data_IF_108236101876
#
_entry.id   IF_108236101876
#
_cell.length_a   1.000
_cell.length_b   1.000
_cell.length_c   1.000
_cell.angle_alpha   90.00
_cell.angle_beta   90.00
_cell.angle_gamma   90.00
#
_symmetry.space_group_name_H-M   'P 1'
#
loop_
_entity.id
_entity.type
_entity.pdbx_description
1 polymer ?
#
# COMPACT_ATOMS: atom_id res chain seq x y z
N UNK A 1 -9.23 47.70 60.34
CA UNK A 1 -8.63 46.56 61.44
C UNK A 1 -8.73 45.67 60.35
N UNK A 2 -7.06 45.00 60.04
CA UNK A 2 -7.39 44.69 58.18
C UNK A 2 -8.26 43.58 58.28
N UNK A 3 -9.42 42.84 58.83
CA UNK A 3 -10.12 41.49 58.89
C UNK A 3 -9.94 39.97 59.41
N UNK A 4 -8.47 40.12 59.70
CA UNK A 4 -7.42 39.31 60.23
C UNK A 4 -7.97 38.98 61.97
N UNK A 5 -7.84 37.70 62.22
CA UNK A 5 -8.23 37.35 64.16
C UNK A 5 -6.61 37.44 64.12
N UNK A 6 -6.74 37.60 65.65
CA UNK A 6 -5.37 37.30 66.65
C UNK A 6 -4.82 36.37 66.80
N UNK A 7 -5.81 35.30 66.28
CA UNK A 7 -5.14 33.95 66.41
C UNK A 7 -4.42 33.51 65.37
N UNK A 8 -5.19 34.09 64.19
CA UNK A 8 -4.64 33.32 63.20
C UNK A 8 -3.39 34.42 62.83
N UNK A 9 -3.24 35.85 63.23
CA UNK A 9 -1.78 36.22 63.21
C UNK A 9 -0.57 35.41 63.92
N UNK A 10 -1.00 35.16 65.28
CA UNK A 10 0.01 34.45 66.10
C UNK A 10 0.09 32.96 65.50
N UNK A 11 -0.62 31.88 64.94
CA UNK A 11 -0.44 30.78 64.03
C UNK A 11 0.74 31.54 63.02
N UNK A 12 0.11 32.33 62.12
CA UNK A 12 1.45 32.38 60.70
C UNK A 12 2.37 32.94 61.65
N UNK A 13 2.71 33.11 62.97
CA UNK A 13 4.30 33.41 63.39
C UNK A 13 4.75 32.96 64.55
N UNK A 14 4.05 31.95 64.74
CA UNK A 14 4.32 31.16 66.29
C UNK A 14 5.49 30.53 66.43
N UNK A 15 6.47 30.72 65.21
CA UNK A 15 7.80 30.47 65.44
C UNK A 15 8.81 31.67 65.40
N UNK A 16 8.11 32.68 65.29
CA UNK A 16 8.99 34.21 65.27
C UNK A 16 8.64 34.86 66.61
N UNK A 17 7.33 34.69 67.29
CA UNK A 17 7.39 35.03 68.60
C UNK A 17 7.90 34.82 69.80
N UNK A 18 7.79 35.92 70.35
CA UNK A 18 8.56 35.47 71.75
C UNK A 18 7.77 34.52 72.85
N UNK A 19 8.37 34.33 74.26
CA UNK A 19 7.52 33.93 75.01
C UNK A 19 6.13 34.35 75.41
N UNK A 20 5.42 33.97 75.77
CA UNK A 20 3.45 35.04 75.65
C UNK A 20 3.48 35.77 74.44
N UNK A 21 3.79 35.20 73.58
CA UNK A 21 3.27 36.34 72.24
C UNK A 21 4.05 37.28 71.96
N UNK A 22 5.07 37.85 72.60
CA UNK A 22 5.14 38.95 72.36
C UNK A 22 6.14 39.25 71.37
N UNK A 23 5.88 40.78 70.95
CA UNK A 23 6.85 41.58 69.84
C UNK A 23 7.67 42.22 70.24
N UNK A 24 9.18 42.33 69.29
CA UNK A 24 9.82 43.36 69.38
C UNK A 24 9.64 44.66 68.33
N UNK A 25 9.83 45.63 68.90
CA UNK A 25 9.89 46.97 68.07
C UNK A 25 11.25 46.37 66.54
N UNK A 26 10.41 46.64 65.23
CA UNK A 26 10.97 46.22 63.99
C UNK A 26 10.79 44.96 63.73
N UNK A 27 10.48 44.12 64.44
CA UNK A 27 9.61 42.66 63.71
C UNK A 27 8.72 42.71 62.93
N UNK A 28 9.13 42.11 62.15
CA UNK A 28 8.04 42.24 60.70
C UNK A 28 7.07 40.79 61.22
N UNK A 29 5.82 40.65 60.57
CA UNK A 29 4.67 40.17 61.15
C UNK A 29 3.69 39.46 59.84
N UNK A 30 3.46 38.67 59.58
CA UNK A 30 3.07 37.73 58.82
C UNK A 30 1.52 37.61 58.70
N UNK A 31 0.70 38.87 58.46
CA UNK A 31 -0.67 39.08 58.85
C UNK A 31 -1.50 37.92 58.25
N UNK A 32 -1.34 37.50 56.87
CA UNK A 32 -1.72 36.63 55.93
C UNK A 32 -1.13 36.16 55.11
N UNK A 33 -1.08 34.83 54.89
CA UNK A 33 -0.82 34.09 53.79
C UNK A 33 -1.33 34.25 52.17
N UNK A 34 -1.08 34.74 51.24
CA UNK A 34 -1.45 34.74 50.11
C UNK A 34 -2.92 33.73 49.79
N UNK A 35 -4.14 34.38 50.04
CA UNK A 35 -5.08 32.88 49.65
C UNK A 35 -4.73 32.73 48.44
N UNK A 36 -4.24 31.14 48.35
CA UNK A 36 -4.38 30.37 46.85
C UNK A 36 -5.59 30.80 46.30
N UNK A 37 -6.01 31.66 45.27
CA UNK A 37 -6.85 31.93 44.58
C UNK A 37 -6.71 30.62 43.77
N UNK A 38 -8.39 29.44 44.02
CA UNK A 38 -8.22 28.41 43.78
C UNK A 38 -7.50 28.50 42.18
N UNK A 39 -6.81 27.76 42.16
CA UNK A 39 -5.90 27.76 40.81
C UNK A 39 -6.94 26.62 40.09
N UNK A 40 -7.63 27.90 38.93
CA UNK A 40 -8.70 27.70 38.40
C UNK A 40 -8.72 25.87 38.20
N UNK A 41 -9.71 25.02 38.76
CA UNK A 41 -9.69 23.78 38.04
C UNK A 41 -9.32 23.85 36.90
N UNK A 42 -8.69 23.69 35.99
CA UNK A 42 -8.85 23.81 34.32
C UNK A 42 -10.04 23.57 33.93
N UNK A 43 -11.01 24.30 33.29
CA UNK A 43 -11.81 23.59 32.87
C UNK A 43 -11.56 22.50 31.71
N UNK A 44 -12.43 21.01 32.04
CA UNK A 44 -11.43 19.95 31.00
C UNK A 44 -11.29 20.64 29.93
N UNK A 45 -9.84 20.56 29.71
CA UNK A 45 -9.24 21.42 28.51
C UNK A 45 -10.17 21.21 27.59
N UNK A 46 -10.89 21.65 26.15
CA UNK A 46 -11.62 21.39 25.84
C UNK A 46 -10.16 20.54 24.87
N UNK A 47 -10.76 19.04 24.37
CA UNK A 47 -9.46 18.11 24.42
C UNK A 47 -8.04 18.89 23.92
N UNK A 48 -7.41 19.28 23.73
CA UNK A 48 -6.10 20.04 23.76
C UNK A 48 -5.94 18.97 22.34
N UNK A 49 -6.49 19.75 21.03
CA UNK A 49 -6.13 19.42 19.97
C UNK A 49 -4.88 18.48 20.24
N UNK A 50 -4.09 17.75 20.70
CA UNK A 50 -3.06 16.69 20.96
C UNK A 50 -2.91 17.00 19.64
N UNK A 51 -1.80 17.84 18.77
CA UNK A 51 -1.33 18.24 17.35
C UNK A 51 -2.05 17.29 17.07
N UNK A 52 -3.07 17.07 16.30
CA UNK A 52 -3.26 15.81 15.69
C UNK A 52 -2.23 15.23 14.34
N UNK A 53 -1.61 14.44 15.14
CA UNK A 53 0.01 13.61 15.18
C UNK A 53 0.81 14.80 14.17
N UNK A 54 1.34 15.39 13.78
CA UNK A 54 1.70 16.27 13.02
C UNK A 54 2.19 15.40 11.86
N UNK A 55 1.49 15.54 10.71
CA UNK A 55 1.52 14.82 9.41
C UNK A 55 3.22 14.29 9.38
N UNK A 56 4.16 12.91 9.76
CA UNK A 56 4.66 13.23 9.88
C UNK A 56 5.42 12.88 8.86
N UNK A 57 6.24 14.19 7.91
CA UNK A 57 6.30 14.83 6.97
C UNK A 57 5.43 13.60 5.41
N UNK A 58 4.48 14.01 5.40
CA UNK A 58 4.00 13.80 4.56
C UNK A 58 4.72 13.52 2.95
N UNK A 59 5.24 12.59 2.63
CA UNK A 59 6.29 11.97 1.55
C UNK A 59 6.51 12.54 0.88
N UNK A 60 6.85 13.76 0.53
CA UNK A 60 7.29 14.33 -0.91
C UNK A 60 7.48 13.72 -2.17
N UNK A 61 6.86 12.61 -1.89
CA UNK A 61 7.47 11.10 -3.02
C UNK A 61 6.28 11.07 -4.02
N UNK A 62 6.92 10.53 -5.10
CA UNK A 62 5.86 10.17 -5.91
C UNK A 62 5.08 8.61 -5.32
N UNK A 63 4.21 8.57 -5.95
CA UNK A 63 3.45 7.40 -6.03
C UNK A 63 2.98 6.41 -7.11
N UNK A 64 3.14 5.38 -6.92
CA UNK A 64 2.22 4.21 -7.95
C UNK A 64 0.98 3.79 -7.04
N UNK A 65 0.25 3.90 -7.98
CA UNK A 65 -0.97 3.04 -8.08
C UNK A 65 -1.39 2.23 -8.68
N UNK A 66 -1.96 1.00 -8.13
CA UNK A 66 -2.27 -0.20 -8.74
C UNK A 66 -3.39 -0.69 -8.40
N UNK A 67 -4.14 -1.42 -9.26
CA UNK A 67 -5.28 -2.34 -9.35
C UNK A 67 -5.44 -3.85 -10.12
N UNK A 68 -5.99 -4.44 -9.81
CA UNK A 68 -6.24 -5.47 -10.59
C UNK A 68 -7.54 -5.87 -11.00
N UNK A 69 -7.75 -6.24 -12.53
CA UNK A 69 -9.47 -6.36 -12.81
C UNK A 69 -9.84 -7.75 -13.48
N UNK A 70 -10.79 -8.11 -13.60
CA UNK A 70 -11.52 -9.16 -14.67
C UNK A 70 -11.19 -8.96 -16.02
N UNK A 71 -10.61 -8.77 -16.92
CA UNK A 71 -10.25 -8.65 -18.33
C UNK A 71 -11.63 -9.38 -18.95
N UNK A 72 -13.22 -9.08 -19.20
CA UNK A 72 -13.72 -10.44 -19.32
C UNK A 72 -13.72 -10.44 -20.54
N UNK A 73 -13.61 -9.69 -21.87
CA UNK A 73 -13.48 -8.89 -22.89
C UNK A 73 -12.17 -9.58 -23.52
N UNK A 74 -11.00 -9.24 -22.73
CA UNK A 74 -9.39 -9.79 -23.04
C UNK A 74 -9.38 -8.53 -23.78
N UNK A 75 -9.67 -7.39 -23.91
CA UNK A 75 -9.09 -6.32 -24.42
C UNK A 75 -8.17 -5.58 -24.11
N UNK A 76 -7.44 -5.62 -22.44
CA UNK A 76 -6.54 -4.93 -21.77
C UNK A 76 -7.01 -3.97 -21.22
N UNK A 77 -8.38 -3.07 -21.63
CA UNK A 77 -8.72 -2.25 -20.99
C UNK A 77 -10.06 -2.55 -20.00
N UNK A 78 -10.17 -1.63 -18.85
CA UNK A 78 -11.04 -2.20 -17.60
C UNK A 78 -12.04 -1.11 -17.97
N UNK A 79 -13.32 -1.98 -18.19
CA UNK A 79 -14.49 -1.34 -18.29
C UNK A 79 -15.43 -1.48 -16.84
N UNK A 80 -15.13 -0.23 -16.07
CA UNK A 80 -15.31 0.12 -14.59
C UNK A 80 -16.83 -0.05 -14.27
N UNK A 81 -17.67 -0.13 -15.56
CA UNK A 81 -19.22 -0.63 -15.24
C UNK A 81 -19.86 -2.48 -15.43
N UNK A 82 -18.34 -2.93 -16.23
CA UNK A 82 -18.57 -4.29 -16.80
C UNK A 82 -17.94 -5.20 -15.87
N UNK A 83 -16.38 -4.85 -15.67
CA UNK A 83 -15.33 -5.45 -14.99
C UNK A 83 -14.81 -5.29 -13.72
N UNK A 84 -15.41 -6.06 -12.94
CA UNK A 84 -15.11 -5.97 -11.48
C UNK A 84 -13.35 -6.07 -11.08
N UNK A 85 -13.11 -5.20 -10.06
CA UNK A 85 -11.81 -5.49 -9.52
C UNK A 85 -11.50 -6.68 -8.83
N UNK A 86 -10.24 -7.70 -9.19
CA UNK A 86 -9.89 -9.19 -8.70
C UNK A 86 -9.45 -8.69 -7.23
N UNK A 87 -9.50 -9.32 -5.71
CA UNK A 87 -9.00 -9.71 -4.59
C UNK A 87 -7.97 -11.04 -5.04
N UNK A 88 -7.13 -11.06 -4.11
CA UNK A 88 -5.65 -11.86 -4.24
C UNK A 88 -4.59 -11.74 -5.33
N UNK A 89 -4.76 -11.06 -5.94
CA UNK A 89 -3.67 -10.47 -7.06
C UNK A 89 -2.15 -10.02 -6.08
N UNK A 90 -1.26 -10.15 -6.12
CA UNK A 90 0.01 -9.81 -5.38
C UNK A 90 0.59 -8.90 -6.39
N UNK A 91 0.99 -7.68 -5.75
CA UNK A 91 1.94 -6.51 -6.45
C UNK A 91 2.66 -6.40 -5.52
N UNK A 92 4.40 -6.12 -6.36
CA UNK A 92 5.80 -5.96 -5.67
C UNK A 92 6.39 -4.87 -6.51
N UNK A 93 6.74 -4.12 -5.80
CA UNK A 93 7.52 -2.83 -6.76
C UNK A 93 8.70 -2.88 -6.00
N UNK A 94 9.69 -2.81 -6.88
CA UNK A 94 11.07 -2.84 -6.84
C UNK A 94 11.77 -2.12 -7.50
N UNK A 95 12.99 -1.86 -7.02
CA UNK A 95 14.29 -0.81 -7.64
C UNK A 95 15.44 -1.36 -7.80
N UNK A 96 16.51 -0.99 -8.02
CA UNK A 96 17.83 -1.59 -8.39
C UNK A 96 18.51 -2.37 -6.93
N UNK A 97 18.05 -1.39 -6.08
CA UNK A 97 18.69 -1.86 -4.29
C UNK A 97 17.59 -3.73 -3.96
N UNK A 98 16.70 -3.30 -4.71
CA UNK A 98 15.74 -5.06 -4.55
C UNK A 98 14.16 -4.64 -4.31
N UNK A 99 13.59 -5.01 -3.67
CA UNK A 99 11.79 -5.13 -3.10
C UNK A 99 11.66 -4.03 -2.22
N UNK A 100 10.98 -2.86 -2.88
CA UNK A 100 10.84 -1.51 -1.93
C UNK A 100 9.12 -1.98 -1.18
N UNK A 101 8.38 -2.54 -1.53
CA UNK A 101 7.28 -2.84 -1.08
C UNK A 101 6.55 -3.75 -1.98
N UNK A 102 5.31 -4.35 -1.08
CA UNK A 102 4.56 -5.23 -1.45
C UNK A 102 3.17 -4.64 -0.90
N UNK A 103 1.71 -5.27 -1.98
CA UNK A 103 0.68 -5.31 -1.65
C UNK A 103 -0.49 -6.17 -2.14
N UNK A 104 -1.08 -6.86 -1.88
CA UNK A 104 -2.11 -7.65 -2.05
C UNK A 104 -3.51 -7.87 -2.50
N UNK A 105 -3.98 -7.32 -3.11
CA UNK A 105 -5.59 -6.82 -3.42
C UNK A 105 -7.06 -7.24 -2.77
N UNK A 106 -7.73 -6.12 -2.15
CA UNK A 106 -8.79 -7.05 -1.83
C UNK A 106 -9.80 -6.86 -2.93
N UNK A 107 -9.71 -6.41 -3.95
CA UNK A 107 -11.01 -6.03 -4.94
C UNK A 107 -11.62 -5.14 -4.33
N UNK A 108 -11.96 -4.55 -3.63
CA UNK A 108 -13.10 -3.70 -2.76
C UNK A 108 -12.31 -2.10 -2.67
N UNK A 109 -11.15 -1.95 -1.63
CA UNK A 109 -10.27 -0.69 -1.63
C UNK A 109 -9.47 -0.54 -2.55
N UNK A 110 -9.77 -0.11 -4.02
CA UNK A 110 -8.55 -0.11 -4.94
C UNK A 110 -9.09 1.21 -6.10
N UNK A 111 -7.93 1.73 -6.34
CA UNK A 111 -6.42 1.41 -6.54
C UNK A 111 -5.69 1.34 -4.76
N UNK A 112 -4.38 0.65 -4.20
CA UNK A 112 -3.66 1.19 -3.69
C UNK A 112 -2.67 1.70 -3.97
N UNK A 113 -2.32 2.37 -3.73
CA UNK A 113 -1.11 3.69 -3.70
C UNK A 113 0.16 3.66 -3.22
N UNK A 114 1.22 2.97 -3.70
CA UNK A 114 2.33 2.80 -2.55
C UNK A 114 2.75 4.69 -2.74
N UNK A 115 3.08 5.11 -1.69
CA UNK A 115 3.54 6.61 -1.75
C UNK A 115 5.16 6.72 -1.44
N UNK A 116 5.53 7.73 -1.08
CA UNK A 116 7.07 8.33 -0.47
C UNK A 116 7.76 7.93 -1.67
N UNK A 117 7.88 7.38 -3.00
CA UNK A 117 8.81 6.59 -3.44
C UNK A 117 9.86 7.39 -4.11
N UNK A 118 10.88 7.51 -3.70
CA UNK A 118 12.03 8.67 -4.42
C UNK A 118 12.35 8.91 -6.05
N UNK A 119 12.18 9.59 -6.92
CA UNK A 119 12.32 9.67 -7.75
C UNK A 119 13.48 8.72 -8.20
N UNK A 120 13.47 8.22 -9.07
CA UNK A 120 14.19 6.76 -9.49
C UNK A 120 13.48 5.66 -10.59
N UNK A 121 14.02 4.79 -11.26
CA UNK A 121 13.16 4.03 -11.93
C UNK A 121 13.22 2.38 -10.62
N UNK A 122 11.63 2.17 -11.07
CA UNK A 122 11.31 1.09 -10.69
C UNK A 122 10.77 -0.03 -11.62
N UNK A 123 10.25 -1.35 -10.91
CA UNK A 123 9.52 -2.28 -12.06
C UNK A 123 8.80 -2.72 -10.99
N UNK A 124 7.16 -2.44 -11.58
CA UNK A 124 5.79 -3.23 -10.73
C UNK A 124 5.44 -4.76 -11.53
N UNK A 125 5.27 -5.70 -10.57
CA UNK A 125 5.30 -6.92 -11.34
C UNK A 125 4.14 -7.36 -10.72
N UNK A 126 3.04 -7.66 -11.30
CA UNK A 126 2.01 -8.47 -10.61
C UNK A 126 1.89 -9.59 -10.76
N UNK A 127 2.02 -10.69 -9.66
CA UNK A 127 1.23 -12.14 -9.59
C UNK A 127 -0.29 -12.25 -9.92
N UNK A 128 -0.69 -12.93 -10.75
CA UNK A 128 -2.34 -12.72 -11.06
C UNK A 128 -2.95 -13.93 -9.75
N UNK A 129 -4.00 -13.27 -9.23
CA UNK A 129 -5.03 -14.31 -8.51
C UNK A 129 -4.96 -15.70 -9.29
N UNK A 130 -5.15 -16.61 -8.12
CA UNK A 130 -5.37 -18.25 -8.22
C UNK A 130 -6.79 -18.17 -8.85
N UNK A 131 -6.18 -19.15 -10.27
CA UNK A 131 -7.81 -19.17 -11.45
C UNK A 131 -7.46 -18.11 -11.86
N UNK A 132 -6.62 -17.47 -12.24
CA UNK A 132 -6.42 -16.41 -13.07
C UNK A 132 -4.98 -16.28 -14.24
N UNK A 133 -5.13 -15.64 -15.33
CA UNK A 133 -3.73 -15.31 -15.45
C UNK A 133 -3.90 -13.95 -16.46
N UNK A 134 -2.57 -13.17 -16.88
CA UNK A 134 -2.16 -11.43 -17.20
C UNK A 134 -2.88 -11.84 -18.88
N UNK A 135 -3.83 -10.87 -18.92
CA UNK A 135 -4.59 -10.66 -20.56
C UNK A 135 -3.31 -9.88 -21.15
N UNK A 136 -2.45 -8.69 -20.30
CA UNK A 136 -1.65 -8.38 -20.64
C UNK A 136 -0.32 -7.74 -20.08
N UNK A 137 0.54 -7.00 -20.04
CA UNK A 137 1.73 -7.18 -19.26
C UNK A 137 1.50 -7.48 -17.78
N UNK A 138 2.26 -8.45 -17.13
CA UNK A 138 2.74 -8.51 -15.83
C UNK A 138 3.47 -7.74 -15.14
N UNK A 139 4.08 -7.07 -15.87
CA UNK A 139 5.25 -6.28 -15.46
C UNK A 139 5.23 -4.79 -16.53
N UNK A 140 5.42 -3.64 -15.25
CA UNK A 140 6.02 -2.86 -15.92
C UNK A 140 7.06 -1.83 -15.66
N UNK A 141 8.06 -1.32 -16.43
CA UNK A 141 9.25 -0.52 -15.84
C UNK A 141 9.03 0.91 -15.95
N UNK A 142 9.15 1.58 -14.98
CA UNK A 142 8.36 3.20 -15.02
C UNK A 142 9.63 3.70 -14.35
N UNK A 143 9.96 5.14 -14.64
CA UNK A 143 10.61 6.37 -13.96
C UNK A 143 10.09 7.17 -13.43
N UNK A 144 9.73 7.42 -11.89
CA UNK A 144 9.61 7.98 -11.57
C UNK A 144 10.23 9.38 -10.80
N UNK A 145 9.75 10.59 -11.49
CA UNK A 145 9.84 11.75 -10.81
C UNK A 145 9.66 12.53 -10.14
N UNK A 146 10.09 13.15 -8.91
CA UNK A 146 9.82 14.20 -7.71
C UNK A 146 7.84 14.63 -7.93
N UNK A 147 7.00 13.93 -6.61
CA UNK A 147 6.10 13.99 -6.47
C UNK A 147 4.90 14.07 -7.79
N UNK A 148 5.43 12.92 -8.39
CA UNK A 148 4.07 12.38 -9.90
C UNK A 148 3.56 11.05 -8.74
N UNK A 149 1.85 11.09 -9.63
CA UNK A 149 1.17 9.92 -9.42
C UNK A 149 1.23 8.94 -10.83
N UNK A 150 1.55 7.61 -10.50
CA UNK A 150 1.35 6.78 -11.77
C UNK A 150 0.45 5.79 -11.55
N UNK A 151 -0.90 5.84 -12.23
CA UNK A 151 -2.06 4.38 -11.78
C UNK A 151 -1.67 3.07 -13.28
N UNK A 152 -1.40 2.65 -12.42
CA UNK A 152 -1.31 1.19 -13.11
C UNK A 152 -2.54 -0.04 -13.45
N UNK A 153 -2.80 -0.36 -14.22
CA UNK A 153 -4.54 -1.40 -14.06
C UNK A 153 -3.60 -2.75 -14.47
N UNK A 154 -3.67 -3.99 -14.04
CA UNK A 154 -3.59 -4.80 -14.40
C UNK A 154 -4.87 -5.88 -14.96
N UNK A 155 -5.02 -6.38 -16.05
CA UNK A 155 -5.93 -6.67 -16.75
C UNK A 155 -5.69 -8.65 -16.59
N UNK A 156 -6.66 -9.41 -15.81
CA UNK A 156 -6.73 -10.76 -15.65
C UNK A 156 -7.90 -11.40 -16.10
N UNK A 157 -7.36 -12.99 -17.06
CA UNK A 157 -8.45 -13.31 -17.60
C UNK A 157 -8.74 -14.75 -16.64
N UNK A 158 -9.78 -15.51 -16.85
CA UNK A 158 -9.79 -16.68 -16.07
C UNK A 158 -8.78 -17.67 -16.49
N UNK A 159 -7.92 -18.69 -15.87
CA UNK A 159 -7.55 -20.12 -16.73
C UNK A 159 -8.02 -21.28 -16.21
N UNK A 160 -8.39 -21.80 -17.57
CA UNK A 160 -9.26 -22.89 -17.72
C UNK A 160 -7.99 -24.36 -17.41
N UNK A 161 -7.89 -24.19 -15.73
CA UNK A 161 -6.81 -24.67 -15.10
C UNK A 161 -7.89 -25.65 -13.79
N UNK A 162 -7.71 -26.63 -13.45
CA UNK A 162 -8.61 -27.35 -12.37
C UNK A 162 -8.10 -26.54 -11.14
N UNK A 163 -9.70 -26.25 -11.01
CA UNK A 163 -9.45 -25.55 -9.30
C UNK A 163 -9.07 -26.26 -8.15
N UNK A 164 -7.86 -26.26 -7.77
CA UNK A 164 -7.84 -27.40 -6.32
C UNK A 164 -8.21 -26.78 -5.69
N UNK A 165 -9.51 -26.64 -5.05
CA UNK A 165 -9.98 -27.01 -4.28
C UNK A 165 -9.15 -28.13 -3.43
N UNK A 166 -8.74 -27.50 -2.49
CA UNK A 166 -8.32 -27.97 -1.24
C UNK A 166 -9.16 -29.40 -0.53
N UNK A 167 -9.75 -30.27 -1.39
CA UNK A 167 -10.36 -31.31 -0.39
C UNK A 167 -9.93 -32.73 -0.17
N UNK A 168 -9.83 -32.48 1.07
CA UNK A 168 -9.21 -33.45 1.66
C UNK A 168 -9.51 -35.39 1.29
N UNK A 169 -8.54 -36.05 0.64
CA UNK A 169 -9.05 -37.30 -0.37
C UNK A 169 -9.23 -38.05 0.69
N UNK A 170 -10.90 -38.25 0.98
CA UNK A 170 -11.18 -39.56 1.55
C UNK A 170 -10.90 -40.71 1.09
N UNK A 171 -10.25 -41.57 1.15
CA UNK A 171 -9.80 -42.73 0.55
C UNK A 171 -11.43 -43.81 0.17
N UNK A 172 -11.66 -43.77 -0.92
CA UNK A 172 -12.73 -45.19 -1.36
C UNK A 172 -11.96 -46.38 -1.91
N UNK A 173 -12.35 -47.20 -1.21
CA UNK A 173 -11.53 -48.61 -1.36
C UNK A 173 -11.90 -49.24 -3.08
N UNK A 174 -10.72 -49.07 -3.14
CA UNK A 174 -10.74 -50.41 -4.48
C UNK A 174 -11.88 -51.29 -5.13
N UNK A 175 -12.32 -51.40 -6.44
CA UNK A 175 -12.52 -52.41 -7.17
C UNK A 175 -11.82 -52.50 -8.35
N UNK A 176 -11.01 -53.98 -8.03
CA UNK A 176 -10.39 -54.32 -9.40
C UNK A 176 -11.55 -54.95 -10.62
N UNK A 177 -10.68 -54.43 -11.76
CA UNK A 177 -11.72 -55.16 -13.03
C UNK A 177 -10.26 -54.57 -14.02
N UNK A 178 -9.31 -55.87 -14.42
CA UNK A 178 -8.13 -55.80 -15.28
C UNK A 178 -9.89 -56.20 -16.21
N UNK A 179 -8.70 -55.39 -17.64
CA UNK A 179 -9.02 -56.31 -18.95
C UNK A 179 -7.87 -55.17 -20.09
N UNK A 180 -6.98 -56.55 -20.61
CA UNK A 180 -6.19 -55.63 -20.82
C UNK A 180 -6.56 -55.69 -22.79
N UNK A 181 -6.21 -54.47 -23.30
CA UNK A 181 -5.63 -54.65 -24.84
C UNK A 181 -4.37 -53.74 -25.35
N UNK A 182 -3.43 -54.32 -25.29
CA UNK A 182 -2.31 -53.29 -26.27
C UNK A 182 -2.62 -52.84 -27.42
N UNK A 183 -2.36 -51.55 -27.52
CA UNK A 183 -2.18 -50.99 -28.60
C UNK A 183 -0.86 -49.74 -28.86
N UNK A 184 0.54 -50.28 -28.85
CA UNK A 184 1.81 -49.57 -29.73
C UNK A 184 1.94 -48.01 -29.42
N UNK A 185 2.80 -47.91 -28.75
CA UNK A 185 3.95 -47.18 -29.08
C UNK A 185 3.83 -45.80 -29.12
N UNK A 186 4.68 -44.79 -28.15
CA UNK A 186 5.01 -43.49 -28.73
C UNK A 186 5.60 -42.47 -27.19
N UNK A 187 6.71 -42.65 -27.25
CA UNK A 187 7.37 -42.03 -26.25
C UNK A 187 6.60 -40.18 -26.19
N UNK A 188 6.37 -40.29 -25.19
CA UNK A 188 6.55 -38.14 -24.56
C UNK A 188 6.65 -38.02 -23.30
N UNK A 189 7.62 -38.71 -22.90
CA UNK A 189 8.58 -37.72 -21.76
C UNK A 189 9.49 -36.71 -23.07
N UNK A 190 8.81 -35.22 -22.98
CA UNK A 190 9.21 -34.25 -23.69
C UNK A 190 8.35 -33.32 -24.12
N UNK A 191 7.83 -32.68 -23.80
CA UNK A 191 7.33 -31.21 -24.49
C UNK A 191 7.16 -30.19 -23.58
N UNK A 192 8.77 -30.09 -22.69
CA UNK A 192 8.71 -28.80 -22.44
C UNK A 192 9.20 -27.98 -23.45
N UNK A 193 8.90 -26.65 -23.58
CA UNK A 193 9.22 -25.60 -24.99
C UNK A 193 9.20 -25.68 -25.97
N UNK A 194 7.69 -25.44 -26.40
CA UNK A 194 7.77 -24.62 -27.92
C UNK A 194 6.45 -23.18 -27.75
N UNK A 195 6.46 -22.31 -27.16
CA UNK A 195 5.09 -21.53 -27.58
C UNK A 195 5.91 -20.01 -27.70
N UNK A 196 7.13 -19.62 -28.11
CA UNK A 196 7.64 -18.18 -28.66
C UNK A 196 8.08 -18.36 -30.36
N UNK A 197 7.37 -17.31 -30.61
CA UNK A 197 7.57 -17.18 -32.01
C UNK A 197 6.74 -17.72 -33.33
N UNK A 198 5.17 -16.79 -33.01
CA UNK A 198 4.69 -16.06 -34.72
C UNK A 198 4.01 -15.04 -35.05
N UNK A 199 4.36 -14.09 -33.64
CA UNK A 199 4.30 -12.29 -33.80
C UNK A 199 5.68 -11.68 -34.38
N UNK A 200 6.90 -12.20 -34.28
CA UNK A 200 8.18 -11.18 -34.92
C UNK A 200 8.13 -11.32 -36.47
N UNK A 201 7.41 -12.22 -36.59
CA UNK A 201 7.82 -12.76 -38.13
C UNK A 201 6.96 -11.69 -38.96
N UNK A 202 5.78 -11.37 -39.14
CA UNK A 202 4.51 -10.36 -39.52
C UNK A 202 4.96 -9.08 -39.36
N UNK A 203 5.69 -8.98 -38.44
CA UNK A 203 6.20 -7.25 -38.01
C UNK A 203 7.65 -6.80 -39.16
N UNK A 204 8.35 -7.84 -38.66
CA UNK A 204 9.71 -7.49 -39.75
C UNK A 204 9.26 -7.48 -41.23
N UNK A 205 8.48 -8.85 -41.83
CA UNK A 205 7.78 -8.54 -42.90
C UNK A 205 7.53 -7.54 -43.43
N UNK A 206 6.58 -6.33 -42.79
CA UNK A 206 5.70 -5.73 -42.90
C UNK A 206 6.52 -4.21 -42.98
N UNK A 207 7.34 -4.45 -42.08
CA UNK A 207 8.90 -3.11 -42.04
C UNK A 207 9.53 -3.24 -43.37
N UNK A 208 9.83 -4.77 -44.27
CA UNK A 208 10.75 -4.73 -45.34
C UNK A 208 9.85 -4.72 -46.26
N UNK A 209 8.21 -4.75 -46.67
CA UNK A 209 7.59 -4.55 -47.61
C UNK A 209 7.75 -2.77 -47.27
N UNK A 210 7.45 -2.14 -46.75
CA UNK A 210 7.34 -0.46 -46.60
C UNK A 210 8.16 -0.12 -47.05
N UNK A 211 9.86 -0.31 -46.62
CA UNK A 211 11.02 0.09 -47.33
C UNK A 211 11.09 -0.08 -48.81
N UNK A 212 11.16 -1.48 -48.98
CA UNK A 212 11.37 -1.54 -50.84
C UNK A 212 9.95 -0.87 -51.75
N UNK A 213 8.59 -0.35 -50.94
CA UNK A 213 7.66 0.47 -51.76
C UNK A 213 8.13 2.02 -51.75
N UNK A 214 8.99 2.56 -50.51
CA UNK A 214 9.32 3.65 -50.30
C UNK A 214 10.57 3.85 -51.63
N UNK A 215 11.18 3.00 -50.99
CA UNK A 215 12.76 2.89 -52.42
C UNK A 215 11.95 3.02 -54.11
N UNK A 216 11.16 2.01 -54.25
CA UNK A 216 10.93 2.54 -55.83
C UNK A 216 10.01 3.71 -55.89
N UNK A 217 9.54 4.18 -54.69
CA UNK A 217 8.93 5.13 -55.13
C UNK A 217 9.60 6.41 -54.89
N UNK A 218 10.88 6.36 -54.80
CA UNK A 218 11.47 7.58 -54.54
C UNK A 218 12.79 7.56 -55.66
N UNK A 219 12.93 6.44 -56.12
CA UNK A 219 14.03 5.47 -57.64
C UNK A 219 12.81 6.53 -58.69
N UNK A 220 11.79 6.42 -58.97
CA UNK A 220 10.82 6.44 -59.83
C UNK A 220 10.86 8.40 -59.73
N UNK A 221 11.06 9.35 -59.15
CA UNK A 221 11.05 10.63 -58.33
C UNK A 221 12.02 11.32 -59.62
N UNK A 222 13.48 10.89 -59.64
CA UNK A 222 14.63 11.51 -60.05
C UNK A 222 14.51 10.84 -61.37
#
# INVERSE_FOLDING_TARGET
>A
MYGVETDQIRELNADSLGPNDMIWPGQELVISLPSETPTPTPLPVPPTLEPSPTLESASIGASICVLAYHDRNGDTFRDEAAEELLPNAEFTVADASGVVDRYTSDGISEPYCFTGLAPGAYRVIQSSPPGYEPSGPAEWSVALAGETSLDLQFGNVRSEGPATSGETPNPVPTSESEDDTEQTGGSTFGHIFAIVAKVSGILVLLLAAGVAVLFILTQRRR
#
